data_IF_113831240825
#
_entry.id   IF_113831240825
#
_cell.length_a   1.000
_cell.length_b   1.000
_cell.length_c   1.000
_cell.angle_alpha   90.00
_cell.angle_beta   90.00
_cell.angle_gamma   90.00
#
_symmetry.space_group_name_H-M   'P 1'
#
loop_
_entity.id
_entity.type
_entity.pdbx_description
1 polymer ?
#
# COMPACT_ATOMS: atom_id res chain seq x y z
N UNK A 1 7.87 31.46 -7.88
CA UNK A 1 8.47 29.84 -7.22
C UNK A 1 8.50 29.19 -8.53
N UNK A 2 9.30 28.64 -8.76
CA UNK A 2 9.72 27.69 -9.77
C UNK A 2 9.02 26.28 -10.23
N UNK A 3 8.00 25.82 -9.05
CA UNK A 3 6.93 24.94 -8.80
C UNK A 3 5.99 25.59 -9.89
N UNK A 4 5.88 26.66 -9.42
CA UNK A 4 4.33 27.51 -10.25
C UNK A 4 4.55 27.20 -11.37
N UNK A 5 5.68 27.94 -11.84
CA UNK A 5 6.03 28.19 -13.27
C UNK A 5 6.11 26.57 -14.02
N UNK A 6 6.87 25.84 -13.74
CA UNK A 6 6.81 24.31 -14.06
C UNK A 6 4.97 24.15 -14.64
N UNK A 7 4.30 24.12 -13.28
CA UNK A 7 2.69 23.54 -13.83
C UNK A 7 2.16 24.53 -14.89
N UNK A 8 2.59 25.89 -15.04
CA UNK A 8 1.82 26.46 -15.97
C UNK A 8 2.57 26.76 -17.48
N UNK A 9 3.66 26.28 -17.57
CA UNK A 9 4.26 26.26 -18.55
C UNK A 9 4.03 25.04 -19.28
N UNK A 10 4.20 23.70 -18.74
CA UNK A 10 3.62 22.54 -18.79
C UNK A 10 1.87 22.27 -18.95
N UNK A 11 1.28 23.31 -18.46
CA UNK A 11 -0.25 23.27 -18.30
C UNK A 11 -0.72 22.04 -19.54
N UNK A 12 -0.72 22.34 -20.55
CA UNK A 12 -1.36 21.36 -21.77
C UNK A 12 -1.11 19.81 -21.06
N UNK A 13 -0.20 19.22 -20.40
CA UNK A 13 0.49 17.87 -20.60
C UNK A 13 -0.12 17.52 -19.31
N UNK A 14 -0.92 18.13 -18.58
CA UNK A 14 -1.64 17.50 -18.09
C UNK A 14 -3.21 16.85 -18.32
N UNK A 15 -3.53 15.48 -17.75
CA UNK A 15 -5.08 14.74 -18.34
C UNK A 15 -5.86 15.69 -18.19
N UNK A 16 -5.99 16.35 -17.06
CA UNK A 16 -6.99 17.29 -16.96
C UNK A 16 -7.27 18.65 -17.84
N UNK A 17 -5.97 18.73 -18.42
CA UNK A 17 -6.17 20.19 -19.47
C UNK A 17 -7.69 20.83 -19.95
N UNK A 18 -8.02 19.28 -20.12
CA UNK A 18 -9.38 19.56 -21.28
C UNK A 18 -10.63 20.02 -20.38
N UNK A 19 -10.49 19.39 -19.35
CA UNK A 19 -11.86 19.32 -18.18
C UNK A 19 -11.58 20.98 -17.67
N UNK A 20 -10.71 21.18 -16.92
CA UNK A 20 -9.73 22.42 -16.69
C UNK A 20 -10.65 23.72 -17.53
N UNK A 21 -9.90 23.53 -18.94
CA UNK A 21 -10.30 24.54 -19.77
C UNK A 21 -12.01 24.64 -19.73
N UNK A 22 -12.75 23.98 -20.24
CA UNK A 22 -13.95 24.25 -20.04
C UNK A 22 -14.14 24.66 -18.75
N UNK A 23 -14.32 23.79 -17.18
CA UNK A 23 -14.45 24.32 -16.54
C UNK A 23 -14.01 26.40 -16.29
N UNK A 24 -12.75 26.84 -16.79
CA UNK A 24 -12.29 28.13 -16.98
C UNK A 24 -13.68 28.93 -18.01
N UNK A 25 -13.80 28.34 -19.01
CA UNK A 25 -14.64 29.16 -19.84
C UNK A 25 -15.93 29.08 -19.95
N UNK A 26 -16.44 28.15 -18.53
CA UNK A 26 -17.92 28.36 -18.16
C UNK A 26 -17.84 29.30 -17.53
N UNK A 27 -16.67 29.35 -16.33
CA UNK A 27 -16.51 30.35 -15.10
C UNK A 27 -15.92 31.30 -15.35
N UNK A 28 -15.59 31.93 -16.11
CA UNK A 28 -14.48 32.99 -16.53
C UNK A 28 -14.90 33.58 -17.29
N UNK A 29 -15.38 33.01 -18.33
CA UNK A 29 -15.89 32.96 -19.93
C UNK A 29 -14.28 33.67 -21.04
N UNK A 30 -13.71 32.94 -20.41
CA UNK A 30 -11.94 32.71 -21.49
C UNK A 30 -11.58 31.25 -20.96
N UNK A 31 -10.94 30.77 -21.98
CA UNK A 31 -9.61 29.77 -21.98
C UNK A 31 -8.92 30.10 -21.14
N UNK A 32 -7.60 28.56 -20.58
CA UNK A 32 -6.52 28.90 -20.01
C UNK A 32 -5.96 29.96 -20.29
N UNK A 33 -4.90 29.94 -21.79
CA UNK A 33 -3.93 30.57 -22.72
C UNK A 33 -4.70 31.87 -22.41
N UNK A 34 -5.68 32.53 -22.70
CA UNK A 34 -6.29 34.03 -22.23
C UNK A 34 -5.96 34.15 -20.76
N UNK A 35 -6.25 33.56 -19.79
CA UNK A 35 -6.27 33.44 -18.63
C UNK A 35 -4.72 33.75 -18.28
N UNK A 36 -3.87 32.75 -18.68
CA UNK A 36 -2.67 33.13 -18.46
C UNK A 36 -1.90 34.23 -19.18
N UNK A 37 -2.87 34.70 -20.55
CA UNK A 37 -2.24 35.70 -20.83
C UNK A 37 -2.40 36.90 -20.03
N UNK A 38 -3.59 37.25 -19.63
CA UNK A 38 -3.85 38.16 -19.05
C UNK A 38 -3.27 38.17 -17.30
N UNK A 39 -2.69 37.52 -17.22
CA UNK A 39 -1.85 37.21 -15.55
C UNK A 39 -2.54 36.46 -14.76
N UNK A 40 -4.36 36.25 -15.24
CA UNK A 40 -5.07 35.52 -14.25
C UNK A 40 -5.03 34.19 -13.68
N UNK A 41 -3.78 34.16 -13.24
CA UNK A 41 -3.22 32.90 -12.70
C UNK A 41 -3.99 31.77 -11.85
N UNK A 42 -4.45 33.05 -10.50
CA UNK A 42 -5.28 32.23 -9.66
C UNK A 42 -6.79 32.11 -9.97
N UNK A 43 -6.84 32.50 -11.39
CA UNK A 43 -8.59 32.26 -11.68
C UNK A 43 -8.05 30.44 -12.06
N UNK A 44 -7.08 30.17 -12.77
CA UNK A 44 -6.93 28.74 -13.04
C UNK A 44 -6.50 27.72 -12.29
N UNK A 45 -6.00 28.24 -11.13
CA UNK A 45 -5.50 27.25 -9.78
C UNK A 45 -7.24 27.75 -8.68
N UNK A 46 -8.10 28.71 -8.89
CA UNK A 46 -9.36 28.10 -8.38
C UNK A 46 -10.51 27.31 -8.94
N UNK A 47 -10.37 27.06 -10.08
CA UNK A 47 -11.14 26.31 -11.00
C UNK A 47 -10.46 24.94 -11.21
N UNK A 48 -9.27 24.66 -11.26
CA UNK A 48 -8.85 23.37 -10.57
C UNK A 48 -8.91 22.43 -8.99
N UNK A 49 -9.02 23.71 -8.36
CA UNK A 49 -9.04 23.09 -6.60
C UNK A 49 -10.28 23.60 -6.05
N UNK A 50 -11.34 24.35 -6.84
CA UNK A 50 -12.60 24.90 -5.84
C UNK A 50 -13.65 23.66 -6.34
N UNK A 51 -14.71 24.32 -5.32
CA UNK A 51 -15.82 23.35 -5.66
C UNK A 51 -16.58 23.97 -7.04
N UNK A 52 -16.46 25.07 -7.61
CA UNK A 52 -16.70 25.83 -8.88
C UNK A 52 -16.38 25.23 -9.91
N UNK A 53 -15.43 24.55 -10.17
CA UNK A 53 -14.68 23.76 -11.79
C UNK A 53 -14.37 22.42 -10.98
N UNK A 54 -13.24 22.12 -11.21
CA UNK A 54 -12.87 20.65 -10.82
C UNK A 54 -13.09 20.06 -9.61
N UNK A 55 -12.81 20.72 -8.05
CA UNK A 55 -12.81 20.51 -6.93
C UNK A 55 -11.67 19.50 -6.75
N UNK A 56 -10.30 19.46 -7.32
CA UNK A 56 -9.42 18.58 -6.75
C UNK A 56 -8.60 18.73 -5.56
N UNK A 57 -9.05 19.90 -4.94
CA UNK A 57 -8.58 20.12 -3.43
C UNK A 57 -9.43 19.48 -2.74
N UNK A 58 -10.96 18.94 -2.74
CA UNK A 58 -11.35 18.10 -1.93
C UNK A 58 -11.80 16.80 -2.46
N UNK A 59 -11.26 15.88 -3.70
CA UNK A 59 -11.52 14.98 -4.23
C UNK A 59 -10.19 14.11 -3.41
N UNK A 60 -10.60 12.83 -3.58
CA UNK A 60 -8.95 11.75 -3.32
C UNK A 60 -8.49 10.99 -4.69
N UNK A 61 -7.26 11.33 -4.54
CA UNK A 61 -6.47 11.09 -5.92
C UNK A 61 -6.76 9.86 -6.67
N UNK A 62 -7.68 8.55 -5.76
CA UNK A 62 -8.42 7.87 -6.89
C UNK A 62 -9.69 8.69 -8.13
N UNK A 63 -10.01 9.91 -7.86
CA UNK A 63 -10.98 10.63 -8.63
C UNK A 63 -10.06 11.62 -9.37
N UNK A 64 -9.22 11.75 -9.31
CA UNK A 64 -8.18 12.58 -10.27
C UNK A 64 -7.73 11.93 -11.49
N UNK A 65 -8.00 12.92 -12.56
CA UNK A 65 -7.20 12.12 -14.45
C UNK A 65 -5.81 12.24 -13.93
N UNK A 66 -5.15 11.26 -14.13
CA UNK A 66 -4.06 10.68 -13.79
C UNK A 66 -3.08 10.82 -15.44
N UNK A 67 -4.00 9.99 -16.29
CA UNK A 67 -2.97 9.65 -17.49
C UNK A 67 -3.97 10.14 -18.94
N UNK A 68 -3.74 10.55 -20.40
CA UNK A 68 -3.89 11.23 -21.53
C UNK A 68 -4.22 10.04 -22.27
N UNK A 69 -4.68 9.46 -22.54
CA UNK A 69 -4.76 8.95 -24.31
C UNK A 69 -5.53 9.25 -25.37
N UNK A 70 -5.36 9.36 -26.59
CA UNK A 70 -6.17 9.59 -27.67
C UNK A 70 -7.31 10.16 -27.80
N UNK A 71 -8.32 9.09 -27.27
CA UNK A 71 -9.32 9.30 -27.12
C UNK A 71 -10.45 9.40 -25.52
N UNK A 72 -9.53 9.14 -24.25
CA UNK A 72 -10.08 9.80 -23.01
C UNK A 72 -8.84 10.07 -22.12
N UNK A 73 -9.07 10.79 -21.13
CA UNK A 73 -8.70 10.76 -20.08
C UNK A 73 -8.85 9.39 -18.51
N UNK A 74 -8.21 8.94 -17.67
CA UNK A 74 -8.47 7.92 -17.07
C UNK A 74 -7.96 8.76 -15.46
N UNK A 75 -9.12 8.50 -15.16
CA UNK A 75 -8.54 9.08 -13.21
C UNK A 75 -7.30 7.23 -12.76
N UNK A 76 -7.57 8.00 -11.90
CA UNK A 76 -5.92 6.65 -10.86
C UNK A 76 -6.83 5.31 -10.48
N UNK A 77 -8.38 5.76 -10.63
CA UNK A 77 -9.25 4.55 -9.97
C UNK A 77 -9.54 3.67 -11.24
N UNK A 78 -9.60 4.66 -12.55
CA UNK A 78 -9.87 3.50 -13.66
C UNK A 78 -8.48 2.54 -14.33
N UNK A 79 -7.08 3.35 -13.62
CA UNK A 79 -5.89 2.51 -14.08
C UNK A 79 -5.49 1.50 -13.40
N UNK A 80 -6.24 1.04 -12.01
CA UNK A 80 -6.83 -0.13 -11.50
C UNK A 80 -7.18 -0.99 -11.82
N UNK A 81 -8.68 -0.52 -12.66
CA UNK A 81 -9.71 -1.40 -13.45
C UNK A 81 -8.59 -2.21 -14.49
N UNK A 82 -7.85 -1.56 -15.20
CA UNK A 82 -7.01 -1.70 -16.20
C UNK A 82 -5.69 -2.74 -15.82
N UNK A 83 -5.20 -2.47 -14.95
CA UNK A 83 -3.88 -3.26 -13.94
C UNK A 83 -4.35 -4.88 -13.81
N UNK A 84 -5.81 -4.75 -12.75
CA UNK A 84 -6.56 -5.95 -12.36
C UNK A 84 -6.64 -6.67 -13.22
N UNK A 85 -7.27 -6.45 -14.46
CA UNK A 85 -7.44 -7.12 -16.03
C UNK A 85 -5.94 -7.70 -16.41
N UNK A 86 -5.00 -7.25 -15.70
CA UNK A 86 -3.65 -7.84 -16.89
C UNK A 86 -3.01 -9.10 -15.64
N UNK A 87 -2.80 -9.27 -14.40
CA UNK A 87 -3.06 -10.08 -13.26
C UNK A 87 -3.64 -10.80 -12.62
N UNK A 88 -4.47 -9.85 -12.18
CA UNK A 88 -5.72 -10.89 -11.09
C UNK A 88 -6.98 -11.05 -11.60
N UNK A 89 -7.10 -11.55 -13.07
CA UNK A 89 -8.34 -12.84 -13.59
C UNK A 89 -8.08 -14.02 -13.08
N UNK A 90 -8.98 -14.22 -12.66
CA UNK A 90 -9.08 -15.42 -12.14
C UNK A 90 -9.36 -16.26 -13.46
N UNK A 91 -9.83 -18.21 -12.87
CA UNK A 91 -10.10 -19.00 -14.15
C UNK A 91 -11.45 -18.74 -14.65
N UNK A 92 -12.46 -18.17 -14.06
CA UNK A 92 -13.81 -17.71 -14.21
C UNK A 92 -13.63 -16.40 -15.39
N UNK A 93 -12.68 -15.67 -15.52
CA UNK A 93 -12.91 -14.59 -16.40
C UNK A 93 -13.21 -13.57 -15.61
N UNK A 94 -13.21 -13.35 -14.08
CA UNK A 94 -13.34 -12.91 -12.92
C UNK A 94 -12.22 -11.48 -12.61
N UNK A 95 -12.23 -10.32 -12.05
CA UNK A 95 -11.02 -9.26 -11.41
C UNK A 95 -11.79 -8.86 -10.41
N UNK A 96 -11.40 -9.30 -9.08
CA UNK A 96 -11.89 -8.80 -7.80
C UNK A 96 -11.18 -7.63 -7.27
N UNK A 97 -11.59 -6.47 -7.61
CA UNK A 97 -10.79 -4.92 -7.13
C UNK A 97 -11.66 -4.80 -5.44
N UNK A 98 -10.86 -4.84 -4.67
CA UNK A 98 -11.41 -4.15 -3.30
C UNK A 98 -11.15 -2.47 -2.81
N UNK A 99 -11.74 -1.70 -3.37
CA UNK A 99 -11.26 -0.50 -2.27
C UNK A 99 -11.61 0.36 -0.57
N UNK A 100 -10.15 0.53 -0.33
CA UNK A 100 -10.27 0.67 0.80
C UNK A 100 -10.53 2.65 1.11
N UNK A 101 -11.42 3.44 1.30
CA UNK A 101 -11.64 4.68 0.52
C UNK A 101 -12.21 5.44 1.84
N UNK A 102 -12.07 6.72 2.28
CA UNK A 102 -12.90 7.42 3.12
C UNK A 102 -14.39 7.69 3.50
N UNK A 103 -15.21 7.67 4.31
CA UNK A 103 -16.59 7.52 4.60
C UNK A 103 -17.18 8.83 3.40
N UNK A 104 -16.48 9.98 3.61
CA UNK A 104 -16.82 11.37 2.86
C UNK A 104 -16.58 10.98 1.24
N UNK A 105 -16.15 10.06 0.72
CA UNK A 105 -15.36 9.81 -0.65
C UNK A 105 -16.08 8.55 -1.20
N UNK A 106 -16.80 7.69 -0.47
CA UNK A 106 -17.16 6.27 -1.11
C UNK A 106 -18.49 6.33 -2.03
N UNK A 107 -19.37 7.26 -1.81
CA UNK A 107 -19.98 7.59 -2.61
C UNK A 107 -19.63 8.27 -4.19
N UNK A 108 -18.89 8.48 -4.46
CA UNK A 108 -17.84 9.39 -4.95
C UNK A 108 -17.86 8.17 -5.84
N UNK A 109 -16.85 7.32 -5.21
CA UNK A 109 -15.94 6.40 -6.07
C UNK A 109 -17.02 5.21 -6.38
N UNK A 110 -18.29 4.89 -5.50
CA UNK A 110 -19.51 4.16 -6.13
C UNK A 110 -19.92 4.36 -7.06
N UNK A 111 -20.29 5.79 -7.62
CA UNK A 111 -20.58 6.73 -8.63
C UNK A 111 -19.89 6.18 -9.93
N UNK A 112 -18.06 6.56 -10.12
CA UNK A 112 -17.30 6.61 -10.76
C UNK A 112 -17.48 5.08 -11.26
N UNK A 113 -17.25 4.17 -10.53
CA UNK A 113 -17.04 2.59 -10.79
C UNK A 113 -18.39 2.43 -11.66
N UNK A 114 -19.46 2.40 -10.62
CA UNK A 114 -20.46 1.80 -11.77
C UNK A 114 -20.50 2.87 -13.41
N UNK A 115 -19.94 4.23 -13.75
CA UNK A 115 -19.69 5.00 -14.54
C UNK A 115 -18.86 4.18 -15.71
N UNK A 116 -18.10 3.65 -14.93
CA UNK A 116 -17.08 3.09 -15.81
C UNK A 116 -16.90 1.20 -15.86
N UNK A 117 -17.16 0.56 -15.09
CA UNK A 117 -16.93 -0.83 -15.39
C UNK A 117 -17.57 -1.37 -16.61
N UNK A 118 -18.83 -1.07 -17.13
CA UNK A 118 -19.02 -1.61 -18.27
C UNK A 118 -17.98 -1.38 -19.24
N UNK A 119 -17.18 -0.06 -19.60
CA UNK A 119 -16.04 0.50 -20.84
C UNK A 119 -14.81 -0.66 -20.68
N UNK A 120 -14.55 -1.27 -19.07
CA UNK A 120 -13.26 -1.83 -19.06
C UNK A 120 -13.49 -3.03 -19.02
N UNK A 121 -15.18 -3.91 -18.50
CA UNK A 121 -15.40 -5.35 -18.99
C UNK A 121 -15.29 -5.60 -20.36
N UNK A 122 -16.32 -4.65 -21.50
CA UNK A 122 -15.91 -5.27 -22.45
C UNK A 122 -14.73 -4.94 -23.01
N UNK A 123 -13.67 -3.56 -23.31
CA UNK A 123 -11.64 -3.35 -23.50
C UNK A 123 -11.19 -4.44 -23.28
N UNK A 124 -11.57 -5.08 -21.86
CA UNK A 124 -10.39 -6.28 -21.15
C UNK A 124 -10.92 -7.58 -21.39
N UNK A 125 -12.57 -7.78 -21.92
CA UNK A 125 -12.76 -8.97 -21.83
C UNK A 125 -13.07 -9.83 -20.46
N UNK A 126 -13.30 -9.09 -19.49
CA UNK A 126 -13.41 -9.34 -18.12
C UNK A 126 -14.81 -9.26 -17.14
N UNK A 127 -15.06 -10.00 -16.07
CA UNK A 127 -16.10 -9.24 -15.22
C UNK A 127 -15.17 -8.91 -13.81
N UNK A 128 -15.86 -7.62 -13.88
CA UNK A 128 -15.18 -6.92 -12.42
C UNK A 128 -16.41 -7.25 -11.10
N UNK A 129 -15.91 -7.95 -9.98
CA UNK A 129 -16.50 -7.82 -8.85
C UNK A 129 -15.59 -6.36 -8.20
N UNK A 130 -16.37 -5.67 -7.77
CA UNK A 130 -15.80 -4.00 -7.54
C UNK A 130 -16.52 -3.88 -5.85
N UNK A 131 -15.58 -4.47 -4.58
CA UNK A 131 -16.35 -3.88 -3.65
C UNK A 131 -15.47 -2.72 -2.66
N UNK A 132 -16.18 -2.34 -1.35
CA UNK A 132 -15.66 -1.14 -1.02
C UNK A 132 -15.78 -1.28 0.52
N UNK A 133 -14.55 -0.67 1.13
CA UNK A 133 -14.35 -0.48 2.57
C UNK A 133 -14.30 0.49 3.17
N UNK A 134 -14.28 1.02 4.88
CA UNK A 134 -13.63 2.14 5.04
C UNK A 134 -12.60 1.71 6.00
N UNK A 135 -11.92 2.24 6.43
CA UNK A 135 -11.63 2.34 7.54
C UNK A 135 -12.42 2.22 9.13
N UNK A 136 -12.26 1.02 9.79
CA UNK A 136 -13.42 0.81 11.47
C UNK A 136 -12.83 1.91 11.65
N UNK A 137 -14.23 2.63 12.56
CA UNK A 137 -13.71 4.46 13.11
C UNK A 137 -13.35 3.30 14.88
N UNK A 138 -13.84 2.46 14.95
CA UNK A 138 -13.27 1.86 16.33
C UNK A 138 -11.52 1.40 16.05
N UNK A 139 -11.27 1.88 15.23
CA UNK A 139 -9.54 1.79 15.11
C UNK A 139 -8.86 3.46 15.62
N UNK A 140 -10.03 4.16 15.04
CA UNK A 140 -9.59 5.55 16.12
C UNK A 140 -8.87 5.95 16.88
N UNK A 141 -7.68 6.51 16.74
CA UNK A 141 -6.87 7.03 18.24
C UNK A 141 -7.21 8.40 18.58
N UNK A 142 -7.23 8.37 19.75
CA UNK A 142 -7.41 10.03 20.76
C UNK A 142 -5.98 10.56 20.02
N UNK A 143 -6.36 11.99 19.19
CA UNK A 143 -4.70 12.83 19.26
C UNK A 143 -4.62 13.35 20.75
N UNK A 144 -3.22 13.84 20.80
CA UNK A 144 -2.62 14.46 22.02
C UNK A 144 -2.29 15.58 21.72
N UNK A 145 -2.10 16.54 23.03
CA UNK A 145 -0.84 17.91 22.64
C UNK A 145 0.25 17.43 22.69
N UNK A 146 1.11 18.51 22.95
CA UNK A 146 2.37 17.96 23.04
C UNK A 146 3.03 17.77 24.11
N UNK A 147 2.05 17.83 25.47
CA UNK A 147 2.65 17.88 26.73
C UNK A 147 1.40 16.51 26.53
N UNK A 148 1.12 15.73 25.51
CA UNK A 148 0.58 14.53 26.10
C UNK A 148 -0.73 14.16 26.63
N UNK A 149 -1.72 15.34 26.78
CA UNK A 149 -3.41 15.54 27.28
C UNK A 149 -4.22 15.69 26.16
N UNK A 150 -5.57 14.37 26.45
CA UNK A 150 -6.45 14.91 24.83
C UNK A 150 -6.68 16.09 24.23
N UNK A 151 -6.72 15.82 22.96
CA UNK A 151 -6.42 16.96 22.30
C UNK A 151 -8.05 17.62 22.26
N UNK A 152 -8.38 18.67 22.46
CA UNK A 152 -9.53 19.55 22.39
C UNK A 152 -9.40 20.40 21.21
N UNK A 153 -10.77 20.12 20.37
CA UNK A 153 -10.97 21.48 18.87
C UNK A 153 -11.65 22.85 20.37
N UNK A 154 -11.95 23.89 18.98
CA UNK A 154 -12.88 25.09 19.51
C UNK A 154 -13.54 24.62 20.48
N UNK A 155 -14.71 23.32 20.39
CA UNK A 155 -16.03 23.77 20.98
C UNK A 155 -15.42 22.74 22.25
N UNK A 156 -14.61 22.16 22.63
CA UNK A 156 -13.83 21.29 23.76
C UNK A 156 -14.07 19.56 23.27
N UNK A 157 -14.76 19.61 22.27
CA UNK A 157 -14.39 17.96 21.87
C UNK A 157 -13.71 17.29 22.04
N UNK A 158 -13.42 16.03 21.92
CA UNK A 158 -12.21 15.31 21.75
C UNK A 158 -11.88 15.02 20.53
N UNK A 159 -10.82 15.09 20.10
CA UNK A 159 -10.60 15.19 18.61
C UNK A 159 -9.84 13.63 18.14
N UNK A 160 -10.55 12.78 17.66
CA UNK A 160 -10.39 11.10 17.09
C UNK A 160 -9.57 11.49 15.53
N UNK A 161 -8.81 10.64 15.35
CA UNK A 161 -7.61 10.50 14.24
C UNK A 161 -7.95 9.75 13.59
N UNK A 162 -8.29 8.76 12.41
CA UNK A 162 -7.84 7.61 11.74
C UNK A 162 -6.45 6.78 12.50
N UNK A 163 -6.71 6.02 12.80
CA UNK A 163 -4.87 5.06 13.62
C UNK A 163 -4.28 4.91 12.49
N UNK A 164 -3.81 5.34 11.57
CA UNK A 164 -2.99 5.66 10.56
C UNK A 164 -3.02 4.01 9.74
N UNK A 165 -1.94 3.60 9.16
CA UNK A 165 -2.42 2.35 8.36
C UNK A 165 -2.46 1.36 8.40
N UNK A 166 -1.63 1.09 9.80
CA UNK A 166 -1.78 -0.47 10.58
C UNK A 166 -2.90 -0.34 10.73
N UNK A 167 -4.20 0.11 11.21
CA UNK A 167 -5.28 -0.06 10.87
C UNK A 167 -5.91 -0.79 10.15
N UNK A 168 -5.48 -0.53 8.57
CA UNK A 168 -5.86 -1.21 7.35
C UNK A 168 -5.77 -3.17 7.62
N UNK A 169 -5.23 -3.15 8.70
CA UNK A 169 -5.15 -4.69 8.77
C UNK A 169 -6.06 -5.05 9.07
N UNK A 170 -7.27 -4.75 9.69
CA UNK A 170 -8.50 -4.93 10.28
C UNK A 170 -9.50 -5.27 8.55
N UNK A 171 -8.79 -4.57 7.41
CA UNK A 171 -9.63 -4.09 6.24
C UNK A 171 -9.43 -5.05 5.72
N UNK A 172 -8.02 -5.74 5.61
CA UNK A 172 -7.26 -6.96 5.06
C UNK A 172 -8.23 -8.14 5.83
N UNK A 173 -8.25 -8.31 7.21
CA UNK A 173 -8.80 -9.36 7.74
C UNK A 173 -9.98 -9.68 7.04
N UNK A 174 -11.34 -8.83 7.07
CA UNK A 174 -12.51 -8.64 6.46
C UNK A 174 -12.90 -9.37 4.39
N UNK A 175 -11.23 -9.56 4.03
CA UNK A 175 -10.85 -9.74 2.55
C UNK A 175 -10.91 -11.49 2.67
N UNK A 176 -11.95 -12.10 1.66
CA UNK A 176 -12.08 -13.59 2.17
C UNK A 176 -11.69 -13.69 0.46
N UNK A 177 -10.49 -13.72 0.23
CA UNK A 177 -9.42 -14.54 -0.58
C UNK A 177 -8.03 -15.08 -0.40
N UNK A 178 -7.59 -16.13 -1.24
CA UNK A 178 -6.24 -16.49 -1.20
C UNK A 178 -5.23 -16.18 -1.25
N UNK A 179 -5.03 -15.22 -2.14
CA UNK A 179 -4.01 -14.03 -2.80
C UNK A 179 -4.74 -12.67 -2.93
N UNK A 180 -3.95 -12.05 -2.31
CA UNK A 180 -4.48 -10.75 -2.41
C UNK A 180 -3.58 -9.67 -2.44
N UNK A 181 -3.80 -8.81 -3.54
CA UNK A 181 -2.70 -7.42 -3.85
C UNK A 181 -2.41 -6.25 -3.36
N UNK A 182 -2.00 -5.35 -2.92
CA UNK A 182 -2.34 -4.43 -1.93
C UNK A 182 -1.18 -3.59 -2.46
N UNK A 183 -1.89 -2.01 -2.79
CA UNK A 183 -1.03 -1.69 -3.60
C UNK A 183 -1.62 -0.20 -3.42
N UNK A 184 -0.99 1.02 -3.10
CA UNK A 184 -1.50 3.05 -3.20
C UNK A 184 -2.27 2.57 -4.15
N UNK A 185 -3.34 3.70 -4.20
CA UNK A 185 -4.28 4.30 -5.37
C UNK A 185 -2.93 4.66 -6.55
N UNK A 186 -2.15 5.81 -6.16
CA UNK A 186 -1.79 6.86 -6.78
C UNK A 186 -0.78 6.18 -6.86
N UNK A 187 0.08 4.72 -7.10
CA UNK A 187 1.26 4.03 -7.76
C UNK A 187 0.47 3.35 -8.77
N UNK A 188 0.38 3.97 -10.29
CA UNK A 188 -0.46 3.51 -11.36
C UNK A 188 0.30 4.41 -12.48
N UNK A 189 0.85 3.57 -13.39
CA UNK A 189 1.25 4.35 -14.86
C UNK A 189 -0.09 4.28 -16.02
N UNK A 190 0.53 4.80 -17.34
CA UNK A 190 -0.12 4.74 -18.16
C UNK A 190 -0.27 3.27 -18.91
N UNK A 191 -0.96 3.05 -20.02
CA UNK A 191 -0.79 1.43 -20.72
C UNK A 191 0.49 1.14 -21.40
N UNK A 192 0.97 2.12 -21.47
CA UNK A 192 2.35 1.97 -22.66
C UNK A 192 3.60 1.86 -21.47
N UNK A 193 3.43 1.99 -20.03
CA UNK A 193 4.18 1.42 -18.96
C UNK A 193 4.02 0.57 -18.05
N UNK A 194 2.87 -0.34 -18.46
CA UNK A 194 2.42 -1.03 -17.39
C UNK A 194 3.35 -2.42 -17.47
N UNK A 195 4.04 -3.12 -18.47
CA UNK A 195 4.74 -4.07 -18.90
C UNK A 195 5.37 -4.18 -17.89
N UNK A 196 6.30 -4.07 -17.09
CA UNK A 196 7.18 -3.85 -15.98
C UNK A 196 6.04 -4.02 -14.71
N UNK A 197 5.44 -3.55 -14.51
CA UNK A 197 4.50 -3.44 -13.25
C UNK A 197 3.93 -4.83 -13.31
N UNK A 198 2.79 -5.27 -14.33
CA UNK A 198 2.49 -6.40 -14.92
C UNK A 198 3.13 -7.68 -14.36
N UNK A 199 4.61 -7.89 -15.15
CA UNK A 199 5.42 -9.14 -14.96
C UNK A 199 5.83 -9.04 -13.70
N UNK A 200 6.61 -7.95 -12.76
CA UNK A 200 7.03 -7.95 -11.70
C UNK A 200 5.81 -8.31 -10.66
N UNK A 201 4.46 -8.34 -10.81
CA UNK A 201 3.15 -8.51 -9.90
C UNK A 201 3.08 -9.83 -10.16
N UNK A 202 3.57 -10.24 -11.25
CA UNK A 202 2.97 -11.86 -11.65
C UNK A 202 4.86 -13.07 -10.70
N UNK A 203 5.93 -11.99 -10.44
CA UNK A 203 7.16 -12.79 -9.95
C UNK A 203 6.67 -13.05 -8.52
N UNK A 204 6.28 -11.76 -7.86
CA UNK A 204 6.24 -11.43 -6.45
C UNK A 204 4.78 -12.69 -5.80
N UNK A 205 3.85 -12.40 -7.19
CA UNK A 205 3.13 -13.75 -6.60
C UNK A 205 3.24 -15.06 -7.28
N UNK A 206 3.63 -15.08 -8.07
CA UNK A 206 4.59 -16.46 -8.29
C UNK A 206 5.47 -17.11 -7.12
N UNK A 207 6.34 -15.94 -6.52
CA UNK A 207 6.96 -16.56 -5.56
C UNK A 207 5.99 -16.55 -4.01
N UNK A 208 5.25 -16.30 -4.23
CA UNK A 208 4.19 -16.66 -2.79
C UNK A 208 3.39 -17.35 -3.24
N UNK A 209 3.21 -18.12 -4.07
CA UNK A 209 2.11 -19.47 -4.56
C UNK A 209 3.30 -20.48 -3.92
N UNK A 210 4.68 -20.36 -4.74
CA UNK A 210 5.88 -21.43 -4.29
C UNK A 210 5.95 -21.73 -3.26
N UNK A 211 6.13 -20.70 -2.25
CA UNK A 211 6.39 -21.21 -1.44
C UNK A 211 5.25 -21.04 -0.54
N UNK A 212 3.69 -21.19 -0.92
CA UNK A 212 2.90 -21.12 0.05
C UNK A 212 2.66 -23.31 0.01
N UNK A 213 3.20 -23.10 -1.23
CA UNK A 213 2.59 -24.36 -1.53
C UNK A 213 3.90 -25.62 -1.01
N UNK A 214 5.08 -24.97 -0.86
CA UNK A 214 5.77 -25.87 -0.08
C UNK A 214 5.63 -25.88 1.41
N UNK A 215 5.33 -24.42 1.98
CA UNK A 215 4.89 -24.50 3.20
C UNK A 215 3.72 -25.65 3.77
N UNK A 216 2.77 -25.60 2.55
CA UNK A 216 1.86 -26.86 2.96
C UNK A 216 1.96 -27.86 3.24
N UNK A 217 3.02 -28.40 2.02
CA UNK A 217 3.36 -29.94 2.18
C UNK A 217 4.12 -30.09 3.42
N UNK A 218 4.64 -29.34 4.18
CA UNK A 218 5.56 -29.53 5.42
C UNK A 218 4.52 -29.40 6.58
N UNK A 219 3.57 -28.87 6.52
CA UNK A 219 2.77 -28.67 7.60
C UNK A 219 1.84 -29.96 7.43
N UNK A 220 1.36 -30.66 6.37
CA UNK A 220 0.71 -32.00 6.00
C UNK A 220 1.61 -33.16 6.40
N UNK A 221 3.21 -32.76 5.79
CA UNK A 221 3.81 -33.74 6.28
C UNK A 221 3.90 -33.94 8.18
N UNK A 222 3.85 -32.58 8.86
CA UNK A 222 4.05 -32.80 10.46
C UNK A 222 2.57 -33.39 10.85
N UNK A 223 1.43 -32.55 10.33
CA UNK A 223 0.43 -33.04 10.83
C UNK A 223 0.21 -35.03 10.57
N UNK A 224 1.03 -35.25 9.89
CA UNK A 224 1.06 -36.91 9.45
C UNK A 224 2.01 -37.87 10.63
N UNK A 225 2.34 -37.27 11.41
CA UNK A 225 3.46 -37.72 12.24
C UNK A 225 4.10 -38.45 11.38
N UNK A 226 4.43 -38.64 10.26
CA UNK A 226 5.18 -39.31 9.37
C UNK A 226 6.31 -38.92 8.56
N UNK A 227 7.23 -38.68 9.29
CA UNK A 227 8.23 -37.74 8.88
C UNK A 227 9.96 -38.56 9.35
N UNK A 228 10.98 -38.52 8.49
CA UNK A 228 12.41 -38.85 8.78
C UNK A 228 13.20 -37.15 9.22
N UNK A 229 14.32 -38.15 9.82
CA UNK A 229 14.79 -36.96 10.62
C UNK A 229 15.48 -35.86 9.25
N UNK A 230 16.02 -36.63 8.04
CA UNK A 230 16.19 -35.19 7.21
C UNK A 230 15.16 -34.53 6.51
N UNK A 231 14.25 -35.24 6.62
CA UNK A 231 12.68 -34.12 6.49
C UNK A 231 12.68 -32.78 7.72
N UNK A 232 13.42 -33.40 8.71
CA UNK A 232 13.09 -32.33 9.69
C UNK A 232 14.61 -30.89 9.84
N UNK A 233 15.49 -31.66 8.99
CA UNK A 233 16.37 -30.81 8.98
C UNK A 233 16.69 -30.00 7.79
N UNK A 234 15.37 -30.58 6.39
CA UNK A 234 15.41 -29.81 5.55
C UNK A 234 14.04 -28.71 5.43
N UNK A 235 13.38 -29.05 6.56
CA UNK A 235 12.28 -27.88 6.98
C UNK A 235 13.06 -26.76 7.59
N UNK A 236 14.04 -27.22 8.26
CA UNK A 236 15.08 -26.22 9.47
C UNK A 236 15.48 -25.14 8.75
N UNK A 237 16.25 -25.68 7.32
CA UNK A 237 17.34 -25.27 6.29
C UNK A 237 16.07 -24.35 5.64
N UNK A 238 15.07 -24.88 5.02
CA UNK A 238 13.86 -24.03 4.63
C UNK A 238 13.67 -22.54 5.18
N UNK A 239 13.18 -23.27 6.43
CA UNK A 239 13.08 -21.77 7.31
C UNK A 239 13.66 -20.56 7.59
N UNK A 240 15.52 -21.07 8.05
CA UNK A 240 16.34 -20.41 8.14
C UNK A 240 17.29 -19.47 6.53
N UNK A 241 17.19 -20.30 5.32
CA UNK A 241 17.96 -19.93 4.43
C UNK A 241 16.42 -19.43 3.28
N UNK A 242 15.56 -19.81 3.26
CA UNK A 242 14.25 -19.50 2.75
C UNK A 242 13.37 -18.51 2.92
N UNK A 243 13.07 -18.54 4.04
CA UNK A 243 11.76 -17.92 5.08
C UNK A 243 12.90 -17.00 5.67
N UNK A 244 14.12 -17.09 5.98
CA UNK A 244 14.59 -16.35 7.18
C UNK A 244 14.61 -16.05 8.55
N UNK A 245 13.60 -16.90 8.54
CA UNK A 245 13.17 -17.35 10.26
C UNK A 245 14.50 -17.85 10.78
N UNK A 246 15.20 -17.42 11.70
CA UNK A 246 16.12 -17.56 12.98
C UNK A 246 16.00 -18.06 14.13
N UNK A 247 16.11 -18.75 14.54
CA UNK A 247 16.32 -18.87 16.62
C UNK A 247 17.17 -19.23 17.10
N UNK A 248 17.68 -18.36 17.84
CA UNK A 248 19.39 -18.76 18.35
C UNK A 248 19.48 -19.79 18.66
N UNK A 249 17.81 -19.99 19.90
CA UNK A 249 17.97 -21.25 20.68
C UNK A 249 17.31 -22.61 19.77
N UNK A 250 17.16 -22.80 18.44
CA UNK A 250 17.20 -23.59 17.63
C UNK A 250 18.16 -25.26 18.43
N UNK A 251 18.99 -24.90 18.78
CA UNK A 251 20.17 -26.10 18.75
C UNK A 251 19.72 -26.88 20.30
N UNK A 252 19.17 -26.21 21.16
CA UNK A 252 18.48 -26.14 22.22
C UNK A 252 17.11 -26.82 22.31
N UNK A 253 16.20 -26.71 21.57
CA UNK A 253 15.04 -27.65 21.54
C UNK A 253 15.29 -28.74 20.98
N UNK A 254 14.55 -29.95 22.10
CA UNK A 254 13.97 -31.24 21.99
C UNK A 254 13.33 -31.94 20.88
N UNK A 255 13.60 -32.49 20.37
CA UNK A 255 13.01 -33.30 18.75
C UNK A 255 11.15 -32.97 18.97
N UNK A 256 10.54 -32.72 20.08
CA UNK A 256 9.22 -32.76 19.75
C UNK A 256 8.86 -30.92 19.91
N UNK A 257 9.78 -30.19 20.50
CA UNK A 257 10.12 -28.59 20.72
C UNK A 257 10.25 -28.13 19.52
N UNK A 258 11.25 -29.15 18.94
CA UNK A 258 11.53 -28.10 17.06
C UNK A 258 10.24 -28.96 16.85
N UNK A 259 9.56 -30.00 16.50
CA UNK A 259 8.59 -29.84 15.52
C UNK A 259 7.45 -29.45 15.74
N UNK A 260 7.25 -28.81 16.83
CA UNK A 260 5.78 -27.71 17.53
C UNK A 260 6.70 -26.22 17.32
N UNK A 261 7.91 -25.99 17.10
CA UNK A 261 8.48 -24.67 16.63
C UNK A 261 8.50 -24.64 15.19
N UNK A 262 8.90 -25.66 14.57
CA UNK A 262 8.82 -25.39 13.21
C UNK A 262 7.38 -25.14 12.66
N UNK A 263 6.31 -25.83 13.55
CA UNK A 263 5.00 -25.95 12.53
C UNK A 263 4.31 -24.39 13.04
N UNK A 264 4.70 -23.91 13.95
CA UNK A 264 4.60 -22.76 14.48
C UNK A 264 4.95 -21.53 13.63
N UNK A 265 6.31 -21.97 12.98
CA UNK A 265 6.67 -20.84 12.23
C UNK A 265 6.34 -20.91 10.88
N UNK A 266 6.08 -22.18 10.32
CA UNK A 266 5.07 -22.34 9.08
C UNK A 266 3.87 -21.70 8.76
N UNK A 267 2.85 -22.35 10.06
CA UNK A 267 1.15 -22.31 9.80
C UNK A 267 1.78 -20.31 9.70
N UNK A 268 1.88 -19.22 9.50
CA UNK A 268 1.20 -17.89 9.80
C UNK A 268 1.04 -17.75 8.69
N UNK A 269 0.37 -16.19 8.37
CA UNK A 269 0.30 -15.52 7.27
C UNK A 269 1.04 -15.28 6.41
N UNK A 270 1.21 -15.34 5.28
CA UNK A 270 2.66 -15.53 4.23
C UNK A 270 2.18 -13.71 3.41
N UNK A 271 3.31 -12.96 3.48
CA UNK A 271 3.55 -11.86 2.16
C UNK A 271 4.97 -11.52 1.29
N UNK A 272 4.97 -11.50 0.54
CA UNK A 272 5.89 -11.29 -0.65
C UNK A 272 5.68 -9.58 -0.86
N UNK A 273 6.89 -8.84 -0.61
CA UNK A 273 6.68 -7.16 -0.76
C UNK A 273 7.89 -6.94 -1.96
N UNK A 274 7.58 -6.26 -3.27
CA UNK A 274 8.40 -5.82 -4.03
C UNK A 274 8.74 -4.51 -3.22
N UNK A 275 10.31 -4.81 -3.27
CA UNK A 275 11.34 -3.79 -3.16
C UNK A 275 11.84 -2.89 -3.95
N UNK A 276 12.28 -1.90 -4.41
CA UNK A 276 12.40 -0.87 -5.32
C UNK A 276 14.30 -0.29 -4.56
N UNK A 277 14.61 0.00 -5.18
CA UNK A 277 16.16 0.37 -5.08
C UNK A 277 16.32 1.87 -4.16
N UNK A 278 16.19 2.08 -3.13
CA UNK A 278 16.32 3.62 -2.16
C UNK A 278 16.88 4.26 -2.84
N UNK A 279 16.28 5.47 -4.26
CA UNK A 279 16.60 7.16 -4.56
C UNK A 279 17.01 8.07 -3.97
N UNK A 280 16.68 8.11 -2.04
CA UNK A 280 17.12 9.33 -1.51
C UNK A 280 15.29 9.16 -1.11
N UNK A 281 14.64 8.37 -1.14
CA UNK A 281 12.89 8.74 -0.60
C UNK A 281 12.89 8.25 0.70
N UNK A 282 12.29 9.22 1.83
CA UNK A 282 12.08 9.08 3.32
C UNK A 282 10.96 7.92 3.09
N UNK A 283 11.59 6.88 4.23
CA UNK A 283 10.26 5.83 4.72
C UNK A 283 10.88 4.88 4.91
N UNK A 284 10.38 3.83 4.51
CA UNK A 284 10.32 2.20 5.30
C UNK A 284 11.14 1.46 4.67
N UNK A 285 12.23 0.55 4.86
CA UNK A 285 12.77 -0.09 3.95
C UNK A 285 12.74 -1.58 4.56
N UNK A 286 13.59 -2.32 4.19
CA UNK A 286 13.53 -4.16 4.31
C UNK A 286 14.87 -4.06 5.63
N UNK A 287 14.48 -4.79 6.67
CA UNK A 287 15.74 -5.52 7.89
C UNK A 287 15.19 -6.65 8.11
N UNK A 288 16.19 -7.55 9.23
CA UNK A 288 16.10 -8.27 10.18
C UNK A 288 16.03 -7.59 10.82
N UNK A 289 14.67 -7.85 11.58
CA UNK A 289 14.76 -7.41 12.86
C UNK A 289 14.40 -8.56 13.96
N UNK A 290 14.42 -8.62 15.42
CA UNK A 290 14.35 -9.19 16.28
C UNK A 290 13.33 -9.14 16.45
N UNK A 291 12.29 -10.23 17.05
CA UNK A 291 10.78 -10.34 17.29
C UNK A 291 10.96 -10.93 18.36
N UNK A 292 9.45 -10.34 19.42
CA UNK A 292 8.83 -10.30 20.75
C UNK A 292 9.27 -11.87 21.14
N UNK A 293 9.49 -12.85 20.58
CA UNK A 293 9.70 -14.32 21.00
C UNK A 293 11.20 -14.72 20.73
N UNK A 294 12.05 -13.49 20.54
CA UNK A 294 13.76 -13.75 20.17
C UNK A 294 14.00 -14.70 18.93
N UNK A 295 12.81 -15.01 17.94
CA UNK A 295 13.37 -15.06 16.61
C UNK A 295 13.67 -13.83 16.24
N UNK A 296 14.87 -14.07 14.71
CA UNK A 296 14.86 -12.94 13.91
C UNK A 296 13.60 -13.55 12.36
N UNK A 297 13.58 -12.44 11.86
CA UNK A 297 12.76 -12.56 11.00
C UNK A 297 12.83 -11.03 9.62
N UNK A 298 12.85 -11.44 9.09
CA UNK A 298 12.61 -10.15 7.66
C UNK A 298 11.01 -9.22 7.92
N UNK A 299 11.22 -8.18 8.22
CA UNK A 299 10.48 -6.86 8.35
C UNK A 299 10.44 -5.81 7.47
N UNK A 300 9.70 -4.36 7.61
CA UNK A 300 9.38 -3.39 7.18
C UNK A 300 9.62 -2.70 8.39
N UNK A 301 10.63 -1.86 8.13
CA UNK A 301 11.04 -1.02 9.52
C UNK A 301 11.04 0.41 9.33
N UNK A 302 9.78 1.28 9.26
CA UNK A 302 9.76 2.75 8.96
C UNK A 302 10.96 3.11 9.98
N UNK A 303 11.51 4.67 9.65
CA UNK A 303 12.10 5.43 10.44
C UNK A 303 11.91 5.99 12.09
N UNK A 304 10.68 5.96 11.74
CA UNK A 304 10.22 6.02 13.55
C UNK A 304 10.47 4.83 14.10
N UNK A 305 10.65 3.98 13.77
CA UNK A 305 10.90 2.34 14.43
C UNK A 305 12.79 2.03 14.80
N UNK A 306 12.77 3.14 14.15
CA UNK A 306 14.98 2.84 14.24
C UNK A 306 15.55 4.14 15.28
N UNK A 307 16.01 3.34 15.98
CA UNK A 307 17.03 4.54 17.18
C UNK A 307 18.15 4.64 16.37
N UNK A 308 17.63 5.81 15.45
CA UNK A 308 18.93 6.75 15.41
C UNK A 308 19.75 7.62 16.07
N UNK A 309 19.45 7.43 17.40
CA UNK A 309 20.33 7.82 18.31
C UNK A 309 21.92 6.95 18.46
N UNK A 310 21.67 5.80 18.59
CA UNK A 310 22.29 4.54 18.70
C UNK A 310 23.48 4.76 16.57
N UNK A 311 24.47 4.84 16.49
CA UNK A 311 25.47 5.45 15.89
C UNK A 311 25.58 3.78 14.96
N UNK A 312 25.01 2.60 15.11
CA UNK A 312 25.38 0.97 14.50
C UNK A 312 23.88 1.09 13.95
N UNK A 313 23.15 1.48 14.44
CA UNK A 313 21.37 1.38 13.74
C UNK A 313 21.39 2.23 12.80
N UNK A 314 21.94 3.58 13.32
CA UNK A 314 21.94 4.62 12.30
C UNK A 314 22.77 4.26 10.89
N UNK A 315 23.76 4.05 11.14
CA UNK A 315 24.76 2.82 9.90
C UNK A 315 24.05 1.93 9.02
N UNK A 316 22.97 1.29 9.80
CA UNK A 316 22.60 -0.30 8.86
C UNK A 316 21.18 0.67 8.49
N UNK A 317 20.45 1.56 8.56
CA UNK A 317 19.61 2.57 8.01
C UNK A 317 20.46 3.61 7.02
N UNK A 318 21.05 3.60 7.11
CA UNK A 318 21.45 4.77 6.11
C UNK A 318 22.45 4.02 5.21
N UNK A 319 22.89 3.27 5.45
CA UNK A 319 23.22 1.77 4.40
C UNK A 319 22.36 0.69 3.56
N UNK A 320 20.92 0.84 3.82
CA UNK A 320 20.00 0.28 3.47
C UNK A 320 20.04 0.79 2.09
N UNK A 321 20.16 -0.47 1.14
CA UNK A 321 19.93 -0.04 -0.19
C UNK A 321 18.57 0.19 -0.89
N UNK A 322 17.31 -0.22 0.17
CA UNK A 322 15.85 -0.98 -0.62
C UNK A 322 14.95 0.31 0.10
N UNK A 323 13.65 0.40 -0.37
CA UNK A 323 12.56 1.09 0.01
C UNK A 323 11.68 0.25 -0.53
N UNK A 324 10.14 0.18 0.74
CA UNK A 324 8.78 -0.60 0.49
C UNK A 324 8.32 0.71 -0.30
N UNK A 325 7.83 0.03 -1.36
CA UNK A 325 6.60 0.83 -2.23
C UNK A 325 5.32 0.57 -1.56
N UNK A 326 5.24 -0.20 -0.98
CA UNK A 326 3.51 -0.90 -0.44
C UNK A 326 3.33 -1.70 -1.61
N UNK A 327 3.98 -2.88 -2.10
CA UNK A 327 3.82 -3.50 -3.22
C UNK A 327 3.78 -4.95 -2.47
N UNK A 328 2.77 -5.25 -2.22
CA UNK A 328 2.41 -6.76 -1.04
C UNK A 328 1.71 -7.40 -2.38
N UNK A 329 1.93 -8.80 -1.89
CA UNK A 329 1.34 -9.71 -2.79
C UNK A 329 0.84 -10.82 -1.17
N UNK A 330 -0.45 -11.28 -0.74
CA UNK A 330 -0.55 -11.59 1.22
C UNK A 330 -1.23 -12.86 0.32
N UNK A 331 -0.98 -14.20 1.54
CA UNK A 331 -1.53 -15.21 1.25
C UNK A 331 -2.49 -14.92 2.72
N UNK A 332 -3.51 -15.47 2.67
CA UNK A 332 -4.57 -15.19 4.23
C UNK A 332 -5.19 -16.38 4.76
N UNK A 333 -5.40 -17.50 3.97
CA UNK A 333 -5.43 -19.15 4.32
C UNK A 333 -4.37 -19.85 4.84
N UNK A 334 -4.43 -21.06 5.50
CA UNK A 334 -3.41 -22.21 6.19
C UNK A 334 -3.42 -23.24 4.93
N UNK A 335 -2.97 -23.65 5.06
CA UNK A 335 -2.96 -25.23 4.56
C UNK A 335 -4.62 -26.03 4.36
N UNK A 336 -5.28 -26.00 5.41
CA UNK A 336 -6.24 -26.78 5.31
C UNK A 336 -7.39 -25.22 4.74
N UNK A 337 -7.39 -24.59 4.51
CA UNK A 337 -8.22 -23.49 3.99
C UNK A 337 -8.65 -22.45 4.77
N UNK A 338 -8.65 -22.87 5.76
CA UNK A 338 -8.75 -21.62 7.15
C UNK A 338 -8.16 -20.39 7.12
N UNK A 339 -9.27 -19.60 7.57
CA UNK A 339 -8.37 -18.23 7.44
C UNK A 339 -8.17 -17.60 8.45
N UNK A 340 -6.64 -17.10 8.63
CA UNK A 340 -5.90 -16.37 9.40
C UNK A 340 -6.64 -15.44 10.14
N UNK A 341 -6.55 -15.16 11.50
CA UNK A 341 -7.29 -13.93 12.11
C UNK A 341 -6.08 -13.19 11.99
N UNK A 342 -5.62 -12.59 11.08
CA UNK A 342 -4.61 -11.82 10.71
C UNK A 342 -3.98 -10.43 11.76
N UNK A 343 -4.95 -10.07 13.17
CA UNK A 343 -4.88 -8.98 14.20
C UNK A 343 -3.75 -9.95 14.84
N UNK A 344 -4.27 -11.45 15.27
CA UNK A 344 -3.31 -12.03 16.27
C UNK A 344 -1.85 -12.10 15.86
N UNK A 345 -1.38 -11.79 14.57
CA UNK A 345 0.16 -11.79 14.21
C UNK A 345 0.65 -10.39 14.06
N UNK A 346 -0.23 -9.25 14.69
CA UNK A 346 0.45 -8.16 15.31
C UNK A 346 1.16 -7.50 16.11
N UNK A 347 2.43 -7.13 16.14
CA UNK A 347 2.84 -6.88 17.30
C UNK A 347 2.73 -5.52 17.32
N UNK A 348 2.04 -5.83 18.68
CA UNK A 348 1.14 -4.12 19.45
C UNK A 348 1.98 -3.40 19.70
N UNK A 349 3.45 -3.66 20.31
CA UNK A 349 4.47 -2.73 20.69
C UNK A 349 5.12 -1.83 19.85
N UNK A 350 4.91 -2.24 18.52
CA UNK A 350 5.17 -1.56 17.11
C UNK A 350 4.73 -0.03 16.93
N UNK A 351 3.88 0.15 16.79
CA UNK A 351 3.22 1.50 17.39
C UNK A 351 3.47 2.86 17.25
N UNK A 352 3.89 3.69 16.35
CA UNK A 352 4.32 4.88 16.48
C UNK A 352 3.51 6.18 16.72
N UNK A 353 4.48 7.27 16.94
CA UNK A 353 3.75 8.68 17.12
C UNK A 353 4.01 9.61 16.24
N UNK A 354 2.98 10.07 15.21
CA UNK A 354 2.93 11.04 14.48
C UNK A 354 2.97 12.31 14.47
N UNK A 355 3.31 13.29 14.34
CA UNK A 355 3.11 14.89 14.95
C UNK A 355 2.33 15.29 13.18
N UNK A 356 1.22 16.02 13.56
CA UNK A 356 0.68 16.60 12.70
C UNK A 356 0.32 18.24 13.17
N UNK A 357 -0.29 18.68 12.39
CA UNK A 357 -1.36 20.22 12.48
C UNK A 357 -2.89 19.92 12.29
N UNK A 358 -3.68 20.74 13.13
CA UNK A 358 -4.53 20.75 13.29
C UNK A 358 -5.53 22.46 13.79
N UNK A 359 -5.96 23.18 12.26
CA UNK A 359 -6.04 24.42 13.07
C UNK A 359 -5.15 25.32 13.90
N UNK A 360 -3.80 25.22 12.97
CA UNK A 360 -2.85 26.18 13.38
C UNK A 360 -1.98 25.47 14.58
N UNK A 361 -2.25 24.47 15.14
CA UNK A 361 -1.84 23.91 16.42
C UNK A 361 -1.72 22.37 16.02
N UNK A 362 -0.50 22.30 16.40
CA UNK A 362 0.03 20.83 16.98
C UNK A 362 -0.20 19.88 17.44
N UNK A 363 -0.06 18.71 16.97
CA UNK A 363 -0.97 17.29 17.51
C UNK A 363 0.16 16.19 17.23
N UNK A 364 0.06 15.41 18.26
CA UNK A 364 0.18 13.98 17.98
C UNK A 364 -0.88 13.10 18.25
N UNK A 365 -0.52 11.70 16.90
CA UNK A 365 -1.94 11.12 16.91
C UNK A 365 -0.69 9.96 16.72
N UNK A 366 -1.37 8.53 17.24
CA UNK A 366 -0.79 7.74 17.66
C UNK A 366 -1.31 6.72 16.06
N UNK A 367 -0.30 6.41 15.80
CA UNK A 367 -0.60 5.02 14.39
C UNK A 367 -0.49 3.77 14.95
N UNK A 368 -1.33 2.86 14.89
CA UNK A 368 -1.69 1.77 14.78
C UNK A 368 -0.43 0.65 14.14
N UNK A 369 -0.19 -0.34 14.79
CA UNK A 369 0.85 -1.63 14.34
C UNK A 369 -0.13 -2.28 12.92
N UNK A 370 0.38 -2.32 12.08
CA UNK A 370 -0.07 -3.65 11.43
C UNK A 370 0.15 -2.95 9.45
N UNK A 371 -0.70 -3.24 9.01
CA UNK A 371 -0.13 -3.74 7.13
C UNK A 371 0.59 -3.68 6.45
N UNK A 372 1.51 -2.51 6.67
CA UNK A 372 3.13 -2.62 6.16
C UNK A 372 3.79 -1.70 6.99
N UNK A 373 4.08 -1.95 8.18
CA UNK A 373 5.58 -1.17 9.10
C UNK A 373 5.36 -2.99 9.81
N UNK A 374 6.56 -2.73 10.49
CA UNK A 374 6.96 -3.34 11.40
C UNK A 374 6.35 -4.67 12.16
N UNK A 375 5.05 -4.09 12.33
CA UNK A 375 3.75 -4.94 13.08
C UNK A 375 3.36 -6.14 12.46
N UNK A 376 3.66 -6.36 11.40
CA UNK A 376 3.45 -7.36 11.04
C UNK A 376 4.84 -8.60 10.94
N UNK A 377 5.29 -8.63 12.26
CA UNK A 377 6.46 -9.25 13.02
C UNK A 377 6.27 -10.97 12.94
N UNK A 378 5.23 -11.44 13.12
CA UNK A 378 5.00 -12.65 12.86
C UNK A 378 4.29 -12.87 12.21
N UNK A 379 4.47 -12.81 10.68
CA UNK A 379 4.04 -13.40 9.33
C UNK A 379 5.49 -13.42 8.57
N UNK A 380 5.39 -14.91 7.56
CA UNK A 380 6.52 -15.38 6.75
C UNK A 380 6.64 -14.28 5.77
N UNK A 381 7.81 -13.35 5.62
CA UNK A 381 7.78 -11.92 5.02
C UNK A 381 9.00 -12.44 4.33
N UNK A 382 8.99 -12.12 2.76
CA UNK A 382 9.74 -12.33 1.49
C UNK A 382 9.91 -10.78 1.09
N UNK A 383 11.08 -10.37 0.43
CA UNK A 383 11.21 -9.42 -0.45
C UNK A 383 12.15 -9.94 -1.61
N UNK A 384 11.36 -9.21 -2.96
CA UNK A 384 11.80 -9.67 -3.90
C UNK A 384 12.36 -7.99 -4.78
N UNK A 385 13.70 -7.73 -4.84
CA UNK A 385 14.36 -6.54 -5.56
C UNK A 385 13.36 -6.50 -7.24
N UNK A 386 12.69 -5.58 -7.42
CA UNK A 386 11.54 -4.72 -8.24
C UNK A 386 12.19 -3.48 -9.03
N UNK A 387 12.09 -3.50 -9.99
CA UNK A 387 12.99 -2.31 -10.81
C UNK A 387 12.16 -0.75 -10.27
N UNK A 388 12.42 0.10 -10.11
CA UNK A 388 12.25 1.38 -9.89
C UNK A 388 10.53 1.89 -10.73
N UNK A 389 10.71 1.22 -11.73
CA UNK A 389 9.77 2.07 -12.68
C UNK A 389 8.41 0.97 -12.40
N UNK A 390 8.41 0.33 -11.20
CA UNK A 390 6.94 -0.24 -10.94
C UNK A 390 6.31 0.72 -9.77
N UNK A 391 7.58 1.85 -9.48
CA UNK A 391 6.92 2.79 -8.18
C UNK A 391 6.83 4.34 -8.90
N UNK A 392 5.57 4.61 -8.74
CA UNK A 392 5.27 6.10 -9.62
C UNK A 392 4.61 6.67 -8.68
N UNK A 393 4.99 7.08 -7.40
CA UNK A 393 3.65 7.50 -6.72
C UNK A 393 3.51 9.28 -7.19
N UNK A 394 2.44 9.40 -7.03
CA UNK A 394 1.79 11.48 -7.14
C UNK A 394 2.12 11.97 -6.09
N UNK A 395 2.85 12.38 -5.42
CA UNK A 395 2.72 13.61 -4.39
C UNK A 395 2.38 14.77 -4.69
N UNK A 396 3.00 15.09 -5.31
CA UNK A 396 2.61 16.74 -5.91
C UNK A 396 1.88 16.79 -7.80
N UNK A 397 0.88 17.58 -7.70
CA UNK A 397 0.62 17.66 -9.15
C UNK A 397 1.61 17.48 -10.22
N UNK A 398 2.88 18.34 -10.16
CA UNK A 398 4.11 18.43 -11.03
C UNK A 398 4.43 16.68 -11.38
N UNK A 399 4.47 15.65 -10.40
CA UNK A 399 5.02 14.42 -10.50
C UNK A 399 3.93 13.69 -11.72
N UNK A 400 2.98 14.31 -11.97
CA UNK A 400 1.75 13.98 -13.36
C UNK A 400 2.64 14.34 -14.74
N UNK A 401 3.93 15.21 -14.45
CA UNK A 401 4.84 15.71 -15.65
C UNK A 401 5.87 14.42 -15.65
N UNK A 402 6.00 13.92 -14.87
CA UNK A 402 7.17 12.79 -15.25
C UNK A 402 6.89 11.78 -16.49
N UNK A 403 7.79 11.24 -16.90
CA UNK A 403 7.94 10.52 -18.06
C UNK A 403 7.06 9.05 -17.77
N UNK A 404 6.60 8.64 -16.63
CA UNK A 404 5.88 7.54 -16.51
C UNK A 404 4.77 7.71 -16.02
N UNK A 405 4.13 9.14 -16.19
CA UNK A 405 2.72 9.54 -16.09
C UNK A 405 2.31 9.84 -17.39
N UNK A 406 2.66 10.00 -18.67
CA UNK A 406 2.96 11.04 -20.07
C UNK A 406 2.72 10.10 -21.04
#
# INVERSE_FOLDING_TARGET
>A
NAFEKKFFDDIRKFAFYDALNRACIENEAKDIPALIALGQYKAVVSNLLESKGLNYGQLPKGLLLFHSYPQTARTAMEEHLAEGAMYAKNNAGEVNIHFTVSPEHKALFEQLVAAKTGDYEEKFSVKYDISFSVQKPSTDTIAADMENNPFRDKNGNLLFRPGGHGALIENLNDVDADVVFVKNIDNVVPDSFKCSTVIFKKVIAGVLVSLQERIFKYLELIDSGKYSHDQVEEMIHFLQEELYVKNPETKLLEDAELILYIKSKLNRPLRVCGMVKNVGEPGGGPFLAVNPDGTVSLQILESSQIDLKDPEKKAMFEKGTHFNPVDLVCALKNYKGEKFNLPDYVDKNTGFISYKSKDGRELKALELPGLWNGAMSDWNTIFVEVPIETFNPVKTVNDLLRQEHQ
#
